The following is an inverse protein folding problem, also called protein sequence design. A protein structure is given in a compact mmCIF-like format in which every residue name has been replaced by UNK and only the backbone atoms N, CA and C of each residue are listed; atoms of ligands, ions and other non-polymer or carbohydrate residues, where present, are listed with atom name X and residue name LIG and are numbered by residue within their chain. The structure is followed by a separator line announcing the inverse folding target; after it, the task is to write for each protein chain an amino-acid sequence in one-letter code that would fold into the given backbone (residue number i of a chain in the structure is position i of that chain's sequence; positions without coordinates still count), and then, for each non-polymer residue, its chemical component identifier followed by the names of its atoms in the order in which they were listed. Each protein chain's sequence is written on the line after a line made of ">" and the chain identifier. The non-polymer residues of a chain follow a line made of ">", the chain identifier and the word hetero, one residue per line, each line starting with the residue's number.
data_IF_751758506140
#
_entry.id   IF_751758506140
#
_cell.length_a   1.000
_cell.length_b   1.000
_cell.length_c   1.000
_cell.angle_alpha   90.00
_cell.angle_beta   90.00
_cell.angle_gamma   90.00
#
_symmetry.space_group_name_H-M   'P 1'
#
loop_
_entity.id
_entity.type
_entity.pdbx_description
1 polymer ?
#
# COMPACT_ATOMS: atom_id res chain seq x y z
N UNK A 1 -7.22 0.72 11.32
CA UNK A 1 -8.02 2.15 11.06
C UNK A 1 -9.80 1.77 11.28
N UNK A 2 -9.98 1.08 10.65
CA UNK A 2 -11.75 0.86 10.89
C UNK A 2 -11.83 0.89 12.55
N UNK A 3 -11.18 -0.45 12.99
CA UNK A 3 -11.27 -1.26 14.19
C UNK A 3 -11.23 -0.46 15.64
N UNK A 4 -10.11 0.75 15.24
CA UNK A 4 -9.47 1.62 16.19
C UNK A 4 -8.58 2.53 15.39
N UNK A 5 -9.65 3.70 15.37
CA UNK A 5 -9.17 4.88 14.99
C UNK A 5 -8.62 6.28 15.34
N UNK A 6 -9.05 6.05 17.04
CA UNK A 6 -8.58 6.90 17.60
C UNK A 6 -6.74 6.64 18.20
N UNK A 7 -6.86 5.68 17.64
CA UNK A 7 -4.81 4.78 17.85
C UNK A 7 -4.74 5.03 16.45
N UNK A 8 -4.54 6.05 15.47
CA UNK A 8 -3.89 5.82 14.69
C UNK A 8 -3.75 7.18 14.32
N UNK A 9 -2.51 8.13 14.41
CA UNK A 9 -2.47 9.55 14.19
C UNK A 9 -2.70 9.67 12.55
N UNK A 10 -2.72 8.81 11.96
CA UNK A 10 -2.30 9.28 10.49
C UNK A 10 -2.44 7.57 10.19
N UNK A 11 -2.55 7.18 8.64
CA UNK A 11 -1.89 5.78 7.88
C UNK A 11 -1.27 6.78 6.43
N UNK A 12 0.38 6.10 6.19
CA UNK A 12 0.86 5.99 5.10
C UNK A 12 0.75 4.73 4.65
N UNK A 13 0.71 4.64 3.45
CA UNK A 13 -0.18 3.97 2.06
C UNK A 13 1.51 4.02 1.27
N UNK A 14 2.64 3.21 1.05
CA UNK A 14 3.80 3.17 0.02
C UNK A 14 3.51 2.49 -0.96
N UNK A 15 3.84 2.58 -2.37
CA UNK A 15 3.47 1.51 -3.20
C UNK A 15 2.34 0.28 -2.99
N UNK A 16 1.00 0.93 -2.07
CA UNK A 16 0.44 -0.35 -1.77
C UNK A 16 -0.79 -0.32 -2.44
N UNK A 17 -1.69 -0.98 -2.35
CA UNK A 17 -3.14 -1.59 -2.37
C UNK A 17 -4.11 -0.89 -1.80
N UNK A 18 -4.16 0.25 -1.84
CA UNK A 18 -5.00 1.17 -1.26
C UNK A 18 -6.87 1.47 -1.19
N UNK A 19 -7.26 0.01 -1.18
CA UNK A 19 -8.44 -0.24 -1.64
C UNK A 19 -9.66 0.35 -1.33
N UNK A 20 -10.83 0.39 -2.67
CA UNK A 20 -12.04 1.00 -1.50
C UNK A 20 -12.69 0.49 -0.50
N UNK A 21 -13.56 0.47 -0.26
CA UNK A 21 -14.98 0.29 1.04
C UNK A 21 -15.66 -0.72 0.14
N UNK A 22 -15.98 -1.90 0.89
CA UNK A 22 -16.92 -3.00 0.59
C UNK A 22 -16.61 -4.11 -0.99
N UNK A 23 -17.41 -4.60 -1.61
CA UNK A 23 -17.28 -5.38 -3.11
C UNK A 23 -16.36 -4.88 -3.67
N UNK A 24 -16.42 -3.94 -4.21
CA UNK A 24 -15.81 -3.17 -5.05
C UNK A 24 -13.83 -3.36 -5.47
N UNK A 25 -13.81 -3.31 -3.60
CA UNK A 25 -12.53 -3.34 -3.54
C UNK A 25 -11.89 -4.46 -3.98
N UNK A 26 -12.07 -5.95 -4.45
CA UNK A 26 -12.14 -7.07 -5.42
C UNK A 26 -11.42 -6.45 -6.76
N UNK A 27 -12.27 -5.75 -7.34
CA UNK A 27 -12.26 -5.75 -8.58
C UNK A 27 -11.20 -4.72 -9.02
N UNK A 28 -11.53 -3.80 -8.36
CA UNK A 28 -9.88 -2.80 -7.59
C UNK A 28 -9.10 -2.90 -7.93
N UNK A 29 -8.62 -4.48 -6.96
CA UNK A 29 -7.37 -4.96 -6.76
C UNK A 29 -6.69 -5.79 -7.85
N UNK A 30 -7.69 -6.40 -8.45
CA UNK A 30 -7.62 -7.05 -9.52
C UNK A 30 -6.95 -6.22 -10.71
N UNK A 31 -7.88 -5.23 -10.74
CA UNK A 31 -7.04 -4.32 -12.43
C UNK A 31 -5.89 -3.74 -12.11
N UNK A 32 -5.70 -2.86 -10.46
CA UNK A 32 -4.52 -2.59 -9.83
C UNK A 32 -2.96 -3.19 -10.31
N UNK A 33 -3.31 -4.83 -9.96
CA UNK A 33 -2.13 -5.39 -10.18
C UNK A 33 -1.43 -5.61 -11.52
N UNK A 34 -0.28 -5.41 -12.60
CA UNK A 34 -0.05 -5.60 -13.53
C UNK A 34 -0.27 -6.98 -14.22
N UNK A 35 -0.95 -6.33 -15.66
CA UNK A 35 -1.24 -7.78 -16.36
C UNK A 35 -0.15 -9.05 -16.36
N UNK A 36 -1.07 -10.24 -16.55
CA UNK A 36 0.13 -10.97 -16.20
C UNK A 36 0.07 -11.52 -15.24
N UNK A 37 0.37 -10.67 -14.06
CA UNK A 37 1.17 -11.18 -12.87
C UNK A 37 0.50 -12.55 -12.09
N UNK A 38 -0.56 -13.18 -12.65
CA UNK A 38 -1.17 -14.83 -12.68
C UNK A 38 -0.44 -15.61 -12.76
N UNK A 39 0.59 -15.42 -13.65
CA UNK A 39 1.37 -16.22 -14.94
C UNK A 39 2.67 -16.53 -14.17
N UNK A 40 3.18 -15.76 -13.76
CA UNK A 40 4.58 -14.89 -12.90
C UNK A 40 4.23 -15.38 -11.10
N UNK A 41 3.43 -16.11 -10.98
CA UNK A 41 3.25 -16.55 -9.55
C UNK A 41 3.07 -18.12 -9.46
N UNK A 42 3.77 -18.81 -8.42
CA UNK A 42 3.35 -19.81 -7.85
C UNK A 42 2.40 -19.88 -6.79
N UNK A 43 1.79 -20.99 -7.13
CA UNK A 43 0.21 -20.56 -5.82
C UNK A 43 0.49 -22.69 -4.95
N UNK A 44 0.49 -22.33 -3.81
CA UNK A 44 0.54 -22.79 -3.30
C UNK A 44 -0.59 -23.52 -1.97
N UNK A 45 -1.01 -24.50 -2.01
CA UNK A 45 -1.86 -25.15 -1.69
C UNK A 45 -1.73 -26.10 -0.08
N UNK A 46 -2.53 -26.07 0.92
CA UNK A 46 -2.43 -26.53 1.88
C UNK A 46 -3.32 -28.10 2.23
N UNK A 47 -2.99 -29.23 2.74
CA UNK A 47 -3.87 -30.58 2.53
C UNK A 47 -5.12 -30.08 3.09
N UNK A 48 -6.01 -30.71 2.08
CA UNK A 48 -7.44 -30.67 1.94
C UNK A 48 -7.88 -29.71 1.20
N UNK A 49 -7.09 -28.52 1.06
CA UNK A 49 -7.89 -27.29 0.11
C UNK A 49 -8.05 -27.10 -1.18
N UNK A 50 -8.89 -26.81 -2.07
CA UNK A 50 -9.07 -27.19 -3.28
C UNK A 50 -8.49 -25.76 -4.37
N UNK A 51 -8.64 -24.95 -3.38
CA UNK A 51 -8.34 -23.39 -3.42
C UNK A 51 -6.69 -23.12 -3.51
N UNK A 52 -5.79 -22.53 -3.96
CA UNK A 52 -4.35 -21.85 -3.27
C UNK A 52 -5.20 -21.20 -2.08
N UNK A 53 -3.73 -21.48 -0.97
CA UNK A 53 -3.60 -20.67 0.26
C UNK A 53 -2.92 -20.11 0.47
N UNK A 54 -2.16 -19.55 -0.61
CA UNK A 54 -0.80 -18.58 -0.13
C UNK A 54 -0.18 -18.49 -1.89
N UNK A 55 0.90 -17.62 -2.35
CA UNK A 55 1.27 -17.37 -3.97
C UNK A 55 3.03 -16.82 -3.43
N UNK A 56 3.64 -16.93 -4.08
CA UNK A 56 4.61 -16.30 -4.07
C UNK A 56 4.89 -15.99 -5.60
N UNK A 57 5.95 -14.47 -5.93
CA UNK A 57 6.39 -14.46 -7.15
C UNK A 57 7.49 -15.51 -7.26
N UNK A 58 7.58 -15.87 -8.92
CA UNK A 58 8.82 -16.75 -9.23
C UNK A 58 10.37 -16.69 -8.91
N UNK A 59 10.86 -17.05 -8.39
CA UNK A 59 12.44 -16.59 -8.14
C UNK A 59 12.76 -15.44 -9.21
N UNK A 60 12.67 -16.17 -10.62
CA UNK A 60 12.97 -15.28 -12.07
C UNK A 60 12.62 -14.24 -12.00
N UNK A 61 11.20 -13.36 -11.23
CA UNK A 61 10.54 -12.37 -11.49
C UNK A 61 10.94 -11.59 -10.19
N UNK A 62 11.60 -12.00 -9.30
CA UNK A 62 11.73 -10.97 -8.22
C UNK A 62 12.95 -9.63 -8.76
N UNK A 63 13.51 -9.77 -9.03
CA UNK A 63 14.75 -8.69 -9.44
C UNK A 63 13.90 -8.06 -10.95
N UNK A 64 13.75 -8.75 -11.67
CA UNK A 64 12.96 -7.82 -12.63
C UNK A 64 11.84 -7.00 -12.36
N UNK A 65 10.46 -7.69 -11.57
CA UNK A 65 9.75 -7.09 -10.83
C UNK A 65 9.54 -6.03 -9.75
N UNK A 66 10.07 -6.31 -8.44
CA UNK A 66 9.93 -6.29 -7.73
C UNK A 66 11.38 -4.66 -6.63
N UNK A 67 12.65 -5.30 -7.27
CA UNK A 67 13.90 -4.60 -7.27
C UNK A 67 14.50 -4.46 -8.19
N UNK A 68 14.32 -4.13 -9.21
CA UNK A 68 14.82 -3.74 -10.53
C UNK A 68 15.42 -2.28 -10.53
N UNK A 69 15.40 -1.65 -9.45
CA UNK A 69 16.42 -0.65 -9.30
C UNK A 69 17.25 -0.82 -7.94
N UNK A 70 17.69 -1.93 -7.74
CA UNK A 70 18.18 -1.96 -6.49
C UNK A 70 19.07 -2.72 -6.97
N UNK A 71 20.26 -2.93 -5.98
CA UNK A 71 21.58 -3.26 -5.98
C UNK A 71 21.42 -5.19 -5.65
N UNK A 72 22.46 -5.67 -6.74
CA UNK A 72 22.59 -7.44 -6.39
C UNK A 72 22.38 -7.72 -4.99
N UNK A 73 23.30 -6.99 -4.27
CA UNK A 73 23.12 -7.43 -2.96
C UNK A 73 21.67 -7.70 -1.91
N UNK A 74 20.96 -6.88 -2.47
CA UNK A 74 19.75 -6.00 -1.46
C UNK A 74 18.89 -7.17 -2.61
N UNK A 75 18.85 -7.97 -3.69
CA UNK A 75 18.42 -8.67 -4.30
C UNK A 75 18.61 -10.49 -4.04
N UNK A 76 19.67 -10.52 -3.28
CA UNK A 76 19.96 -11.41 -2.66
C UNK A 76 19.83 -11.64 -1.44
N UNK A 77 19.79 -10.74 -0.48
CA UNK A 77 19.26 -10.19 0.48
C UNK A 77 17.83 -10.42 0.83
N UNK A 78 17.00 -10.37 -0.34
CA UNK A 78 15.26 -10.31 -0.55
C UNK A 78 15.19 -11.98 -0.72
N UNK A 79 16.03 -12.75 -1.81
CA UNK A 79 15.83 -13.63 -2.24
C UNK A 79 16.12 -15.03 -0.74
N UNK A 80 17.00 -14.71 0.14
CA UNK A 80 16.82 -15.36 1.34
C UNK A 80 15.43 -15.13 2.26
N UNK A 81 15.16 -14.12 2.36
CA UNK A 81 13.66 -13.96 3.17
C UNK A 81 12.85 -13.89 2.03
N UNK A 82 12.32 -14.00 1.67
CA UNK A 82 10.92 -13.90 0.96
C UNK A 82 10.43 -15.05 1.08
N UNK A 83 8.69 -14.94 1.26
CA UNK A 83 8.16 -16.63 1.51
C UNK A 83 7.06 -16.64 0.85
N UNK A 84 6.11 -17.31 0.55
CA UNK A 84 4.33 -17.72 0.05
C UNK A 84 3.96 -16.14 1.43
N UNK A 85 3.28 -15.77 0.62
CA UNK A 85 1.92 -14.47 1.19
C UNK A 85 0.71 -14.93 1.11
N UNK A 86 0.22 -15.37 2.01
CA UNK A 86 -1.65 -16.12 2.47
C UNK A 86 -2.09 -15.22 1.41
N UNK A 87 -2.88 -15.96 0.70
CA UNK A 87 -4.34 -15.86 -0.43
C UNK A 87 -5.48 -15.09 0.66
N UNK A 88 -5.63 -14.25 0.84
CA UNK A 88 -6.89 -13.62 1.85
C UNK A 88 -8.52 -13.87 0.85
N UNK A 89 -9.41 -14.46 1.79
CA UNK A 89 -10.83 -14.84 1.01
C UNK A 89 -11.44 -13.25 0.61
N UNK A 90 -12.15 -13.35 -0.29
CA UNK A 90 -12.93 -12.05 -0.58
C UNK A 90 -13.20 -11.26 0.54
N UNK A 91 -13.89 -12.03 1.62
CA UNK A 91 -14.26 -11.59 2.37
C UNK A 91 -13.64 -10.46 3.17
N UNK A 92 -12.04 -11.09 3.58
CA UNK A 92 -11.09 -10.05 3.92
C UNK A 92 -10.63 -9.21 3.05
N UNK A 93 -11.01 -8.93 1.61
CA UNK A 93 -10.28 -7.81 1.00
C UNK A 93 -11.59 -7.05 0.60
N UNK A 94 -12.74 -7.39 0.97
CA UNK A 94 -13.76 -6.14 0.54
C UNK A 94 -14.58 -6.33 2.12
N UNK A 95 -13.66 -5.48 2.97
CA UNK A 95 -13.71 -4.60 4.46
C UNK A 95 -14.56 -3.31 3.74
N UNK A 96 -15.34 -3.45 5.03
CA UNK A 96 -16.10 -2.24 5.02
C UNK A 96 -15.61 -0.87 5.85
N UNK A 97 -15.68 0.31 5.06
CA UNK A 97 -14.90 1.20 5.96
C UNK A 97 -16.07 2.89 6.05
N UNK A 98 -16.31 2.78 7.58
CA UNK A 98 -16.91 4.32 7.89
C UNK A 98 -16.46 5.71 7.55
N UNK A 99 -17.06 6.53 7.25
CA UNK A 99 -16.39 7.59 7.25
C UNK A 99 -16.05 8.19 8.62
N UNK A 100 -16.59 7.75 9.64
CA UNK A 100 -16.89 8.37 11.18
C UNK A 100 -15.45 7.63 11.79
N UNK A 101 -14.94 6.65 10.97
CA UNK A 101 -13.69 5.60 11.73
C UNK A 101 -12.60 5.94 10.46
N UNK A 102 -12.65 4.79 9.66
CA UNK A 102 -11.61 4.87 8.46
C UNK A 102 -11.34 6.14 7.78
N UNK A 103 -12.51 6.68 7.55
CA UNK A 103 -12.58 8.11 6.92
C UNK A 103 -11.74 9.07 7.71
N UNK A 104 -11.84 8.92 9.27
CA UNK A 104 -11.36 10.13 10.02
C UNK A 104 -10.32 10.29 10.40
N UNK A 105 -9.25 9.18 9.80
CA UNK A 105 -8.08 9.26 10.01
C UNK A 105 -6.92 9.52 8.88
N UNK A 106 -6.50 10.48 8.73
CA UNK A 106 -5.81 11.32 7.84
C UNK A 106 -5.08 9.68 7.10
N UNK A 107 -4.80 10.12 6.14
CA UNK A 107 -4.12 9.15 4.95
C UNK A 107 -3.09 9.91 3.65
N UNK A 108 -2.34 9.01 4.00
CA UNK A 108 -0.55 9.75 2.92
C UNK A 108 -0.69 8.65 1.81
N UNK A 109 -0.28 8.74 0.68
CA UNK A 109 0.03 7.99 -0.36
C UNK A 109 1.49 8.06 -0.93
N UNK A 110 2.33 6.97 -1.44
CA UNK A 110 3.52 7.39 -1.62
C UNK A 110 3.31 6.86 -2.33
N UNK A 111 3.67 6.95 -3.67
CA UNK A 111 3.67 6.79 -5.24
C UNK A 111 4.79 6.50 -5.50
N UNK A 112 5.00 4.60 -6.17
CA UNK A 112 6.78 4.18 -6.93
C UNK A 112 6.57 4.96 -8.10
N UNK A 113 6.99 5.58 -9.16
CA UNK A 113 6.94 6.08 -10.37
C UNK A 113 7.87 4.96 -11.34
N UNK A 114 8.18 3.91 -10.72
CA UNK A 114 9.28 2.74 -11.65
C UNK A 114 8.40 1.67 -11.13
N UNK A 115 7.50 1.28 -10.44
CA UNK A 115 6.60 0.04 -9.48
C UNK A 115 6.26 -0.91 -10.69
N UNK A 116 6.36 -1.77 -10.93
CA UNK A 116 6.11 -2.28 -12.01
C UNK A 116 4.86 -3.47 -11.29
N UNK A 117 4.92 -4.08 -10.19
CA UNK A 117 3.71 -4.66 -9.54
C UNK A 117 2.15 -3.80 -9.77
N UNK A 118 2.29 -2.62 -9.46
CA UNK A 118 1.66 -1.50 -9.51
C UNK A 118 1.87 -0.05 -10.11
N UNK A 119 1.72 -0.34 -11.56
CA UNK A 119 2.18 0.68 -12.53
C UNK A 119 1.65 2.13 -12.07
N UNK A 120 2.32 3.29 -12.20
CA UNK A 120 1.96 4.74 -11.46
C UNK A 120 0.84 4.96 -11.96
N UNK A 121 0.46 4.81 -13.57
CA UNK A 121 -1.03 4.36 -13.85
C UNK A 121 -2.33 3.81 -12.97
N UNK A 122 -1.87 2.89 -12.29
CA UNK A 122 -2.59 2.09 -11.74
C UNK A 122 -2.95 2.29 -10.24
N UNK A 123 -1.68 2.76 -9.88
CA UNK A 123 -1.40 3.51 -8.02
C UNK A 123 -2.30 4.75 -8.39
N UNK A 124 -2.72 5.35 -9.62
CA UNK A 124 -3.51 6.76 -9.75
C UNK A 124 -4.96 6.16 -9.55
N UNK A 125 -5.49 4.99 -10.33
CA UNK A 125 -6.60 4.02 -10.18
C UNK A 125 -6.81 4.18 -8.69
N UNK A 126 -6.11 3.80 -8.20
CA UNK A 126 -6.80 2.88 -6.77
C UNK A 126 -6.26 4.55 -5.93
N UNK A 127 -5.75 5.82 -5.77
CA UNK A 127 -6.53 6.66 -5.63
C UNK A 127 -7.75 7.16 -6.17
N UNK A 128 -8.47 7.55 -7.33
CA UNK A 128 -9.30 8.16 -7.31
C UNK A 128 -10.30 7.31 -6.61
N UNK A 129 -9.74 5.68 -6.63
CA UNK A 129 -11.29 5.30 -6.14
C UNK A 129 -11.17 5.06 -4.56
N UNK A 130 -10.03 5.24 -3.80
CA UNK A 130 -9.75 5.76 -2.37
C UNK A 130 -8.94 6.84 -2.01
N UNK A 131 -9.41 8.55 -2.14
CA UNK A 131 -8.68 9.31 -1.96
C UNK A 131 -8.07 9.63 -0.82
N UNK A 132 -6.76 9.51 -0.61
CA UNK A 132 -6.04 10.10 0.74
C UNK A 132 -5.87 11.73 0.53
N UNK A 133 -5.85 11.98 1.86
CA UNK A 133 -5.57 13.57 2.03
C UNK A 133 -3.85 14.29 1.54
N UNK A 134 -3.56 13.18 1.25
CA UNK A 134 -1.55 13.99 0.48
C UNK A 134 -1.19 13.00 -0.47
N UNK A 135 -0.59 13.19 -1.68
CA UNK A 135 0.17 12.23 -2.15
C UNK A 135 1.44 12.62 -2.38
N UNK A 136 2.78 11.74 -2.00
CA UNK A 136 3.80 11.91 -2.42
C UNK A 136 4.53 11.02 -3.74
N UNK A 137 5.53 11.17 -4.67
CA UNK A 137 6.19 10.58 -5.51
C UNK A 137 7.45 10.21 -5.31
N UNK A 138 8.25 9.35 -5.40
CA UNK A 138 9.78 8.73 -5.25
C UNK A 138 9.42 8.06 -6.87
N UNK A 139 10.71 8.17 -6.93
CA UNK A 139 11.88 7.54 -8.03
C UNK A 139 11.79 6.23 -7.97
N UNK A 140 10.83 5.07 -7.03
CA UNK A 140 11.14 3.75 -7.04
C UNK A 140 10.93 2.73 -7.71
N UNK A 141 11.30 1.30 -7.33
CA UNK A 141 10.46 0.51 -8.08
C UNK A 141 9.45 -0.16 -6.95
N UNK A 142 9.41 -1.37 -7.11
CA UNK A 142 8.24 -1.63 -5.95
C UNK A 142 8.45 -1.61 -4.21
N UNK A 143 9.96 -1.19 -4.53
CA UNK A 143 11.18 -1.61 -3.02
C UNK A 143 11.48 -0.42 -2.97
N UNK A 144 11.20 0.75 -2.30
CA UNK A 144 11.36 1.88 -1.78
C UNK A 144 12.37 2.05 -0.72
N UNK A 145 12.01 0.95 0.03
CA UNK A 145 13.16 1.05 1.34
C UNK A 145 14.42 0.08 0.74
N UNK A 146 15.07 -0.37 -0.06
CA UNK A 146 16.21 -0.80 -0.97
C UNK A 146 16.42 0.18 -2.48
N UNK A 147 15.32 0.54 -3.15
CA UNK A 147 15.89 1.81 -4.48
C UNK A 147 16.14 2.96 -3.95
N UNK A 148 15.54 3.13 -2.89
CA UNK A 148 15.62 4.93 -2.16
C UNK A 148 15.52 5.23 -1.44
N UNK A 149 16.23 4.26 -0.09
CA UNK A 149 15.70 4.73 1.36
C UNK A 149 15.87 5.84 1.61
N UNK A 150 16.76 6.56 1.33
CA UNK A 150 16.77 8.21 2.22
C UNK A 150 15.62 9.17 1.48
N UNK A 151 15.06 8.67 0.39
CA UNK A 151 14.20 9.89 -0.37
C UNK A 151 12.77 9.12 0.32
N UNK A 152 12.56 7.90 0.78
CA UNK A 152 11.74 7.35 1.58
C UNK A 152 11.10 7.63 2.60
N UNK A 153 12.76 7.86 3.41
CA UNK A 153 12.62 8.61 4.80
C UNK A 153 11.97 9.89 5.18
N UNK A 154 12.45 11.12 3.65
CA UNK A 154 12.02 12.22 3.66
C UNK A 154 10.99 12.27 3.15
N UNK A 155 10.34 11.43 2.54
CA UNK A 155 8.73 11.65 2.33
C UNK A 155 7.66 11.22 3.75
N UNK A 156 8.16 10.53 4.38
CA UNK A 156 7.86 9.57 5.76
C UNK A 156 7.57 10.70 6.28
N UNK A 157 8.62 11.55 6.92
CA UNK A 157 9.11 12.82 7.38
C UNK A 157 7.78 13.99 6.68
N UNK A 158 7.51 13.89 6.02
CA UNK A 158 6.90 15.18 5.12
C UNK A 158 5.29 14.63 5.45
N UNK A 159 4.81 13.41 5.21
CA UNK A 159 3.62 12.83 5.08
C UNK A 159 3.04 13.15 6.73
N UNK A 160 4.38 13.00 8.08
CA UNK A 160 3.70 13.04 9.33
C UNK A 160 3.43 14.54 9.51
N UNK A 161 4.49 15.46 9.25
CA UNK A 161 4.68 17.26 9.53
C UNK A 161 3.04 17.22 8.51
N UNK A 162 2.77 16.88 7.62
CA UNK A 162 1.85 17.58 7.26
C UNK A 162 0.40 17.02 8.05
N UNK A 163 0.48 15.93 8.45
CA UNK A 163 -0.44 15.55 9.43
C UNK A 163 -0.54 16.62 10.93
N UNK A 164 0.94 16.78 11.25
CA UNK A 164 0.85 17.51 12.57
C UNK A 164 0.52 18.95 12.15
N UNK A 165 0.47 19.70 11.22
CA UNK A 165 -0.04 20.91 11.00
C UNK A 165 -1.60 20.93 10.75
N UNK A 166 -2.33 19.82 9.99
CA UNK A 166 -3.90 20.26 9.69
C UNK A 166 -4.40 20.00 11.04
N UNK A 167 -3.91 18.56 12.46
CA UNK A 167 -4.09 19.28 13.69
C UNK A 167 -4.13 20.14 14.58
N UNK A 168 -3.15 21.31 14.01
CA UNK A 168 -3.09 22.24 15.02
C UNK A 168 -4.38 23.25 14.26
N UNK A 169 -4.32 23.24 12.88
CA UNK A 169 -5.34 23.86 12.73
C UNK A 169 -6.91 23.92 13.14
N UNK A 170 -7.25 22.37 13.09
CA UNK A 170 -8.22 21.97 13.68
C UNK A 170 -8.31 22.53 15.07
N UNK A 171 -7.13 22.44 15.83
CA UNK A 171 -6.89 22.37 17.09
C UNK A 171 -7.61 24.01 17.41
N UNK A 172 -7.12 25.23 16.37
CA UNK A 172 -7.52 26.76 16.68
C UNK A 172 -9.23 26.86 16.48
N UNK A 173 -9.76 25.80 15.96
CA UNK A 173 -11.24 26.34 15.46
C UNK A 173 -11.92 25.56 17.01
N UNK A 174 -11.28 25.06 18.11
CA UNK A 174 -12.33 24.76 19.21
C UNK A 174 -11.45 25.34 20.36
N UNK A 175 -11.03 26.37 20.63
CA UNK A 175 -10.60 27.47 21.13
C UNK A 175 -10.91 29.21 21.21
N UNK A 176 -12.40 29.11 20.55
CA UNK A 176 -12.55 30.41 19.42
C UNK A 176 -14.18 30.49 20.06
N UNK A 177 -15.07 29.38 20.84
CA UNK A 177 -16.42 29.15 21.20
C UNK A 177 -16.36 29.21 22.77
N UNK A 178 -16.07 30.10 23.46
CA UNK A 178 -16.19 29.78 24.88
C UNK A 178 -15.41 31.39 25.46
N UNK A 179 -16.16 32.16 25.14
CA UNK A 179 -15.77 33.49 26.12
C UNK A 179 -16.95 33.97 26.23
#
# INVERSE_FOLDING_TARGET
>A
MEKYPTKCAAAIFVVASMLPSGPKAIEVRDKAVMSGFSEIVDRFYTKGSEVPTSSRLKPEHHQPVLYHLCSSEDVELANLLLKPNPLLPPSEIAVEYTKEKYGSVPRYYIKGMHDRVIPAAMQDYLLENNPPNGVLELASDHSPFFSTPDELVKALRIANARNCHTMKTLGRLWTESSA
#
